data_IF_288524498184
#
_entry.id   IF_288524498184
#
_cell.length_a   1.000
_cell.length_b   1.000
_cell.length_c   1.000
_cell.angle_alpha   90.00
_cell.angle_beta   90.00
_cell.angle_gamma   90.00
#
_symmetry.space_group_name_H-M   'P 1'
#
loop_
_entity.id
_entity.type
_entity.pdbx_description
1 polymer ?
#
# COMPACT_ATOMS: atom_id res chain seq x y z
N UNK A 1 5.38 15.82 19.47
CA UNK A 1 5.62 15.38 18.66
C UNK A 1 6.25 13.72 18.35
N UNK A 2 5.84 12.62 17.78
CA UNK A 2 6.22 11.92 18.05
C UNK A 2 7.60 11.20 16.59
N UNK A 3 8.31 9.98 16.72
CA UNK A 3 9.18 9.87 15.77
C UNK A 3 8.51 9.85 14.09
N UNK A 4 7.60 8.68 14.27
CA UNK A 4 7.07 8.82 12.65
C UNK A 4 6.41 10.40 12.05
N UNK A 5 5.75 11.23 12.80
CA UNK A 5 5.20 12.33 12.82
C UNK A 5 6.20 13.35 12.17
N UNK A 6 7.59 13.10 12.79
CA UNK A 6 8.66 14.34 12.09
C UNK A 6 9.16 13.63 10.99
N UNK A 7 9.67 12.29 10.74
CA UNK A 7 9.68 11.57 9.38
C UNK A 7 8.79 11.78 8.37
N UNK A 8 7.21 11.88 8.45
CA UNK A 8 6.25 11.83 7.44
C UNK A 8 6.08 13.65 7.24
N UNK A 9 6.41 14.69 8.06
CA UNK A 9 6.16 16.24 7.96
C UNK A 9 7.15 16.19 6.64
N UNK A 10 8.79 15.47 7.35
CA UNK A 10 9.75 16.21 6.44
C UNK A 10 9.71 15.33 5.35
N UNK A 11 9.34 14.12 4.71
CA UNK A 11 9.16 13.78 3.39
C UNK A 11 7.92 14.67 2.72
N UNK A 12 7.21 15.61 3.50
CA UNK A 12 5.83 16.07 2.90
C UNK A 12 6.94 17.06 2.53
N UNK A 13 7.66 17.98 3.44
CA UNK A 13 7.94 18.97 3.63
C UNK A 13 8.94 19.58 2.03
N UNK A 14 10.08 18.48 2.21
CA UNK A 14 11.20 18.56 1.31
C UNK A 14 10.54 18.80 -0.14
N UNK A 15 11.62 20.00 -0.37
CA UNK A 15 11.39 20.49 -2.07
C UNK A 15 11.92 19.52 -3.23
N UNK A 16 12.65 18.40 -3.04
CA UNK A 16 13.15 17.15 -3.44
C UNK A 16 11.19 16.25 -4.02
N UNK A 17 10.81 16.38 -2.85
CA UNK A 17 9.75 15.55 -2.90
C UNK A 17 8.43 16.15 -3.07
N UNK A 18 8.24 17.63 -3.59
CA UNK A 18 7.24 18.36 -3.79
C UNK A 18 6.33 17.70 -5.07
N UNK A 19 6.81 17.24 -5.87
CA UNK A 19 6.10 16.13 -7.02
C UNK A 19 6.15 14.98 -7.32
N UNK A 20 6.78 14.60 -5.86
CA UNK A 20 6.93 12.42 -5.89
C UNK A 20 5.95 11.98 -5.76
N UNK A 21 5.59 10.98 -6.12
CA UNK A 21 4.25 10.20 -6.27
C UNK A 21 3.94 9.35 -4.91
N UNK A 22 3.87 10.49 -3.30
CA UNK A 22 3.56 10.11 -2.38
C UNK A 22 1.92 9.95 -2.57
N UNK A 23 1.52 8.63 -1.51
CA UNK A 23 -0.09 8.61 -1.40
C UNK A 23 -1.12 9.50 -0.57
N UNK A 24 0.53 10.90 -0.10
CA UNK A 24 0.03 12.30 0.05
C UNK A 24 -1.61 12.37 1.32
N UNK A 25 -1.53 13.03 1.82
CA UNK A 25 -2.48 13.35 2.95
C UNK A 25 -4.11 13.29 2.94
N UNK A 26 -4.60 13.62 1.76
CA UNK A 26 -6.36 13.01 1.53
C UNK A 26 -6.18 11.39 1.08
N UNK A 27 -5.72 10.96 0.15
CA UNK A 27 -5.47 9.41 0.29
C UNK A 27 -5.26 9.01 1.26
N UNK A 28 -3.90 9.44 2.09
CA UNK A 28 -3.20 8.78 3.43
C UNK A 28 -4.46 8.21 4.35
N UNK A 29 -5.53 9.67 4.40
CA UNK A 29 -6.48 9.79 5.53
C UNK A 29 -7.09 8.20 5.45
N UNK A 30 -7.50 8.23 3.60
CA UNK A 30 -8.39 6.78 3.70
C UNK A 30 -7.68 5.55 4.03
N UNK A 31 -6.77 5.36 3.51
CA UNK A 31 -5.29 4.13 4.36
C UNK A 31 -5.67 3.78 5.37
N UNK A 32 -5.76 5.18 6.31
CA UNK A 32 -5.24 4.94 7.56
C UNK A 32 -6.78 4.94 8.48
N UNK A 33 -7.71 4.95 7.70
CA UNK A 33 -8.82 4.72 8.15
C UNK A 33 -9.38 3.45 7.88
N UNK A 34 -8.73 2.33 6.53
CA UNK A 34 -9.03 1.64 6.60
C UNK A 34 -8.42 0.14 7.50
N UNK A 35 -6.89 0.74 7.67
CA UNK A 35 -6.09 0.01 8.78
C UNK A 35 -6.67 0.42 10.50
N UNK A 36 -6.84 1.52 10.79
CA UNK A 36 -7.58 1.51 12.04
C UNK A 36 -8.94 0.84 12.34
N UNK A 37 -10.15 0.46 11.21
CA UNK A 37 -11.40 -0.17 10.92
C UNK A 37 -10.88 -1.74 10.72
N UNK A 38 -10.28 -2.26 10.21
CA UNK A 38 -9.84 -3.68 9.60
C UNK A 38 -8.89 -4.42 10.91
N UNK A 39 -7.42 -3.35 11.28
CA UNK A 39 -6.56 -4.08 12.15
C UNK A 39 -5.70 -5.01 11.46
N UNK A 40 -5.31 -5.07 10.02
CA UNK A 40 -4.65 -6.05 10.10
C UNK A 40 -3.54 -6.24 10.23
N UNK A 41 -3.36 -7.40 10.59
CA UNK A 41 -2.06 -7.90 11.31
C UNK A 41 -0.85 -8.53 10.20
N UNK A 42 -1.03 -8.61 9.12
CA UNK A 42 -0.43 -8.68 8.00
C UNK A 42 -0.49 -7.80 6.68
N UNK A 43 0.14 -7.05 6.17
CA UNK A 43 0.04 -6.27 4.87
C UNK A 43 1.08 -6.19 4.24
N UNK A 44 0.36 -6.82 2.70
CA UNK A 44 1.35 -6.71 1.48
C UNK A 44 1.41 -4.61 1.04
N UNK A 45 2.47 -4.29 1.06
CA UNK A 45 2.48 -3.02 -0.29
C UNK A 45 2.99 -3.41 -1.23
N UNK A 46 2.84 -3.17 -2.50
CA UNK A 46 3.45 -2.59 -3.45
C UNK A 46 3.65 -1.32 -4.53
N UNK A 47 4.91 -1.28 -4.00
CA UNK A 47 5.22 0.24 -4.04
C UNK A 47 5.84 0.63 -3.12
N UNK A 48 7.04 0.52 -2.45
CA UNK A 48 7.43 1.14 -1.17
C UNK A 48 7.69 2.87 -1.34
N UNK A 49 8.34 2.99 -2.37
CA UNK A 49 8.79 4.27 -2.39
C UNK A 49 9.66 4.62 -1.10
N UNK A 50 9.52 6.04 -0.67
CA UNK A 50 10.39 6.62 0.56
C UNK A 50 10.03 5.99 1.75
N UNK A 51 8.95 4.97 2.15
CA UNK A 51 8.15 4.21 3.10
C UNK A 51 7.00 5.26 3.90
N UNK A 52 6.64 6.14 3.16
CA UNK A 52 5.85 6.95 3.41
C UNK A 52 4.37 6.54 4.05
N UNK A 53 3.76 5.60 3.00
CA UNK A 53 2.70 4.49 3.21
C UNK A 53 2.60 3.55 4.13
N UNK A 54 4.11 2.60 4.13
CA UNK A 54 4.25 2.08 5.06
C UNK A 54 4.17 2.46 6.69
N UNK A 55 4.68 3.62 7.05
CA UNK A 55 4.68 4.59 8.29
C UNK A 55 3.61 5.23 8.23
N UNK A 56 2.80 5.91 7.47
CA UNK A 56 1.12 6.11 7.90
C UNK A 56 0.48 4.74 8.01
N UNK A 57 0.72 3.30 7.41
CA UNK A 57 -0.02 2.35 8.32
C UNK A 57 0.31 1.70 9.37
N UNK A 58 1.98 2.02 9.72
CA UNK A 58 2.31 1.35 10.48
C UNK A 58 2.44 1.93 11.81
N UNK A 59 1.99 3.67 11.88
CA UNK A 59 1.77 4.07 13.40
C UNK A 59 0.43 3.28 13.85
N UNK A 60 -0.08 2.76 12.91
CA UNK A 60 -2.22 2.10 13.38
C UNK A 60 -1.53 0.79 13.64
N UNK A 61 -0.93 0.26 13.20
CA UNK A 61 -0.63 -1.35 13.60
C UNK A 61 0.07 -1.09 14.84
N UNK A 62 -0.25 -2.52 16.01
CA UNK A 62 0.51 -3.06 16.79
C UNK A 62 2.01 -3.36 16.96
N UNK A 63 2.54 -3.81 17.92
CA UNK A 63 3.85 -4.96 17.42
C UNK A 63 3.82 -6.17 17.41
N UNK A 64 2.43 -6.79 16.91
CA UNK A 64 2.52 -8.08 16.16
C UNK A 64 1.42 -8.14 14.83
N UNK A 65 1.67 -6.62 14.60
CA UNK A 65 1.70 -6.76 12.74
C UNK A 65 2.79 -6.56 12.61
N UNK A 66 3.05 -7.14 10.74
CA UNK A 66 3.72 -7.05 9.84
C UNK A 66 3.24 -6.23 8.86
N UNK A 67 4.30 -5.71 8.27
CA UNK A 67 4.41 -4.75 6.60
C UNK A 67 5.37 -5.57 5.62
N UNK A 68 4.83 -6.12 4.88
CA UNK A 68 5.85 -6.48 3.80
C UNK A 68 5.70 -5.47 2.64
N UNK A 69 6.70 -4.76 2.01
CA UNK A 69 6.94 -3.83 1.23
C UNK A 69 7.74 -4.17 0.20
N UNK A 70 7.86 -3.91 -1.19
CA UNK A 70 8.20 -4.29 -2.42
C UNK A 70 8.53 -3.00 -2.93
N UNK A 71 9.93 -2.53 -3.32
CA UNK A 71 10.63 -1.73 -4.38
C UNK A 71 11.61 -1.96 -5.15
N UNK A 72 11.25 -1.48 -6.32
CA UNK A 72 11.98 -2.29 -7.57
C UNK A 72 12.84 -1.42 -7.37
N UNK A 73 13.46 -0.05 -7.01
CA UNK A 73 14.89 0.46 -7.07
C UNK A 73 15.35 0.31 -5.45
N UNK A 74 16.69 -0.51 -5.65
CA UNK A 74 17.75 -0.24 -4.21
C UNK A 74 17.92 0.82 -3.74
N UNK A 75 18.31 1.51 -4.21
CA UNK A 75 18.45 3.07 -3.92
C UNK A 75 17.22 3.48 -2.79
N UNK A 76 16.12 3.64 -3.47
CA UNK A 76 15.10 4.17 -2.90
C UNK A 76 14.67 3.10 -1.82
N UNK A 77 14.80 1.84 -1.79
CA UNK A 77 14.57 0.85 -0.96
C UNK A 77 15.30 1.01 0.13
N UNK A 78 16.93 1.66 0.23
CA UNK A 78 17.41 1.78 1.11
C UNK A 78 17.05 3.48 2.10
N UNK A 79 16.59 4.06 1.29
CA UNK A 79 15.81 5.40 1.84
C UNK A 79 14.69 5.20 2.58
N UNK A 80 13.82 4.48 1.95
CA UNK A 80 12.92 3.88 2.78
C UNK A 80 13.21 3.27 3.89
N UNK A 81 14.01 2.13 4.02
CA UNK A 81 14.48 1.65 5.42
C UNK A 81 15.04 2.91 6.37
N UNK A 82 15.83 3.25 6.39
CA UNK A 82 16.10 4.21 6.99
C UNK A 82 15.34 4.93 7.31
N UNK A 83 13.73 5.84 6.44
CA UNK A 83 13.05 6.49 7.08
C UNK A 83 12.08 5.52 8.62
N UNK A 84 11.43 4.49 7.75
CA UNK A 84 10.71 3.13 8.51
C UNK A 84 11.74 3.12 10.44
N UNK A 85 12.90 3.25 10.03
CA UNK A 85 13.64 3.03 11.24
C UNK A 85 13.91 4.23 12.55
N UNK A 86 13.90 5.25 11.44
CA UNK A 86 13.94 6.44 11.78
C UNK A 86 12.30 7.09 12.56
N UNK A 87 11.52 6.36 11.89
CA UNK A 87 10.00 6.57 11.97
C UNK A 87 9.65 5.77 13.17
N UNK A 88 10.46 4.99 13.63
CA UNK A 88 10.36 4.00 15.14
C UNK A 88 8.68 3.56 15.17
N UNK A 89 8.18 2.75 13.93
CA UNK A 89 7.12 1.95 14.29
C UNK A 89 7.01 0.83 14.90
N UNK A 90 6.29 0.36 15.47
CA UNK A 90 6.15 -1.10 16.22
C UNK A 90 5.79 -2.19 15.27
N UNK A 91 4.90 -1.94 14.30
CA UNK A 91 4.84 -3.47 13.72
C UNK A 91 6.64 -3.84 12.95
N UNK A 92 6.99 -4.55 12.58
CA UNK A 92 7.29 -5.98 10.93
C UNK A 92 7.59 -4.82 10.43
N UNK A 93 8.63 -4.07 9.66
CA UNK A 93 8.59 -3.72 8.36
C UNK A 93 9.61 -4.07 7.48
N UNK A 94 9.52 -5.27 6.49
CA UNK A 94 10.38 -5.86 5.74
C UNK A 94 10.48 -5.16 4.37
N UNK A 95 11.44 -4.76 3.94
CA UNK A 95 11.29 -3.85 2.76
C UNK A 95 11.96 -5.07 1.95
N UNK A 96 11.30 -5.53 0.79
CA UNK A 96 11.72 -6.24 -0.26
C UNK A 96 12.62 -5.94 -1.75
N UNK A 97 13.38 -5.82 -2.05
CA UNK A 97 13.94 -5.45 -3.49
C UNK A 97 13.69 -5.76 -4.64
N UNK A 98 13.01 -5.69 -5.62
CA UNK A 98 12.85 -6.23 -6.80
C UNK A 98 11.47 -5.82 -7.61
N UNK A 99 11.34 -7.04 -8.98
CA UNK A 99 10.06 -6.83 -9.59
C UNK A 99 8.90 -7.40 -8.79
N UNK A 100 8.04 -7.10 -8.50
CA UNK A 100 7.00 -6.96 -7.61
C UNK A 100 6.35 -8.38 -8.23
N UNK A 101 6.36 -8.78 -9.46
CA UNK A 101 5.69 -9.62 -10.17
C UNK A 101 6.64 -10.92 -10.09
N UNK A 102 8.06 -10.96 -9.54
CA UNK A 102 8.84 -11.59 -9.20
C UNK A 102 9.05 -12.33 -7.62
N UNK A 103 8.71 -11.38 -6.48
CA UNK A 103 8.37 -11.38 -5.71
C UNK A 103 7.20 -11.75 -5.14
N UNK A 104 6.28 -11.15 -5.13
CA UNK A 104 4.86 -11.83 -4.73
C UNK A 104 4.38 -13.31 -4.61
N UNK A 105 5.20 -13.91 -5.04
CA UNK A 105 4.59 -15.67 -5.35
C UNK A 105 5.98 -15.94 -4.53
N UNK A 106 6.80 -15.53 -3.85
CA UNK A 106 7.58 -15.90 -3.32
C UNK A 106 7.56 -15.21 -1.61
N UNK A 107 6.67 -14.72 -1.69
CA UNK A 107 6.87 -13.81 -0.60
C UNK A 107 5.43 -15.29 0.16
N UNK A 108 5.43 -15.76 1.52
CA UNK A 108 4.47 -17.28 2.05
C UNK A 108 3.66 -16.34 2.52
N UNK A 109 2.62 -17.07 3.19
CA UNK A 109 1.52 -16.80 3.87
C UNK A 109 0.53 -16.48 3.31
N UNK A 110 -0.51 -15.67 4.13
CA UNK A 110 -1.43 -14.33 4.07
C UNK A 110 -1.36 -13.49 4.41
N UNK A 111 -2.43 -12.58 3.77
CA UNK A 111 -2.49 -10.89 3.93
C UNK A 111 -3.93 -10.81 4.30
N UNK A 112 -4.06 -9.63 5.09
CA UNK A 112 -5.39 -9.27 5.71
C UNK A 112 -5.40 -8.33 5.15
N UNK A 113 -4.31 -7.37 4.30
CA UNK A 113 -4.55 -6.16 3.87
C UNK A 113 -3.48 -6.29 2.35
N UNK A 114 -4.02 -5.51 1.27
CA UNK A 114 -3.03 -5.24 0.68
C UNK A 114 -3.07 -4.03 -0.45
N UNK A 115 -1.84 -3.17 -0.28
CA UNK A 115 -1.79 -2.20 -0.73
C UNK A 115 -1.30 -1.58 -2.35
N UNK A 116 -1.79 -1.35 -3.20
CA UNK A 116 -1.19 -1.30 -4.40
C UNK A 116 -1.06 0.32 -4.52
N UNK A 117 -0.11 0.46 -5.14
CA UNK A 117 0.79 1.92 -4.79
C UNK A 117 1.94 1.65 -6.09
N UNK A 118 2.37 1.04 -7.53
CA UNK A 118 3.21 0.85 -8.27
C UNK A 118 2.61 1.11 -9.62
N UNK A 119 3.13 0.49 -10.56
CA UNK A 119 2.85 0.42 -12.07
C UNK A 119 1.36 0.25 -11.99
N UNK A 120 0.53 1.07 -12.35
CA UNK A 120 -1.13 1.10 -12.60
C UNK A 120 -1.37 -0.40 -13.65
N UNK A 121 -0.76 -0.22 -14.54
CA UNK A 121 -0.65 -1.02 -15.90
C UNK A 121 -0.75 -2.61 -15.04
N UNK A 122 0.17 -2.77 -14.17
CA UNK A 122 0.34 -4.20 -13.41
C UNK A 122 -0.47 -4.39 -12.12
N UNK A 123 -1.72 -3.40 -12.05
CA UNK A 123 -2.76 -4.26 -11.13
C UNK A 123 -3.25 -5.60 -10.95
N UNK A 124 -3.48 -5.41 -12.06
CA UNK A 124 -4.03 -6.89 -12.34
C UNK A 124 -3.96 -7.95 -11.90
N UNK A 125 -2.61 -7.99 -12.58
CA UNK A 125 -0.85 -9.06 -12.34
C UNK A 125 -0.74 -8.94 -10.89
N UNK A 126 -0.52 -7.90 -9.83
CA UNK A 126 -0.41 -7.79 -8.96
C UNK A 126 -1.16 -9.10 -8.01
N UNK A 127 -2.50 -8.55 -8.14
CA UNK A 127 -3.90 -8.74 -7.59
C UNK A 127 -3.61 -10.90 -8.31
N UNK A 128 -3.82 -10.79 -9.22
CA UNK A 128 -3.82 -12.40 -9.27
C UNK A 128 -2.50 -13.18 -8.36
N UNK A 129 -1.37 -12.51 -8.07
CA UNK A 129 -0.67 -13.08 -7.56
C UNK A 129 -0.71 -13.18 -6.33
N UNK A 130 -1.02 -12.28 -5.66
CA UNK A 130 -2.15 -12.47 -4.11
C UNK A 130 -2.65 -13.22 -3.91
N UNK A 131 -3.77 -12.91 -4.89
CA UNK A 131 -5.16 -13.31 -4.79
C UNK A 131 -5.56 -14.98 -3.94
N UNK A 132 -4.36 -15.90 -3.87
CA UNK A 132 -4.11 -17.17 -3.58
C UNK A 132 -3.80 -16.86 -1.68
N UNK A 133 -3.34 -15.98 -1.62
CA UNK A 133 -2.90 -15.58 -0.04
C UNK A 133 -3.83 -14.53 0.16
N UNK A 134 -5.18 -14.22 -0.03
CA UNK A 134 -6.08 -13.48 0.44
C UNK A 134 -7.24 -14.46 0.98
N UNK A 135 -7.82 -14.07 1.92
CA UNK A 135 -9.27 -15.36 2.54
C UNK A 135 -10.37 -14.11 2.76
N UNK A 136 -11.36 -14.87 3.00
CA UNK A 136 -12.87 -14.14 3.46
C UNK A 136 -12.04 -13.03 3.79
N UNK A 137 -12.51 -11.84 3.69
CA UNK A 137 -12.82 -10.52 4.50
C UNK A 137 -11.02 -9.72 4.25
N UNK A 138 -10.33 -10.20 3.47
CA UNK A 138 -9.39 -9.74 3.30
C UNK A 138 -9.24 -8.69 2.38
N UNK A 139 -8.44 -7.78 2.37
CA UNK A 139 -9.01 -5.91 2.11
C UNK A 139 -7.60 -5.72 0.98
N UNK A 140 -8.37 -5.29 -0.24
CA UNK A 140 -6.89 -4.67 -1.43
C UNK A 140 -7.61 -3.21 -1.61
N UNK A 141 -6.57 -2.23 -1.61
CA UNK A 141 -6.81 -0.59 -1.72
C UNK A 141 -6.11 -0.59 -2.65
N UNK A 142 -6.57 -0.03 -3.31
CA UNK A 142 -5.66 0.56 -4.75
C UNK A 142 -5.63 1.89 -5.06
N UNK A 143 -4.87 2.65 -4.89
CA UNK A 143 -4.25 4.33 -5.44
C UNK A 143 -4.33 4.82 -6.64
N UNK A 144 -4.48 5.88 -6.76
CA UNK A 144 -4.94 6.55 -8.19
C UNK A 144 -5.98 6.15 -9.47
N UNK A 145 -6.68 5.53 -8.92
CA UNK A 145 -7.96 5.32 -9.43
C UNK A 145 -8.55 6.47 -10.68
N UNK A 146 -8.94 7.41 -10.30
CA UNK A 146 -9.24 8.42 -10.91
C UNK A 146 -8.38 8.68 -12.23
N UNK A 147 -6.78 9.28 -11.48
CA UNK A 147 -6.20 9.34 -12.51
C UNK A 147 -5.57 8.49 -13.68
N UNK A 148 -5.47 7.12 -12.73
CA UNK A 148 -5.07 6.05 -14.05
C UNK A 148 -5.88 4.53 -14.67
N UNK A 149 -7.50 5.12 -14.76
CA UNK A 149 -8.48 4.41 -14.63
C UNK A 149 -8.59 4.05 -15.84
N UNK A 150 -8.07 4.54 -16.84
CA UNK A 150 -7.64 3.84 -18.19
C UNK A 150 -6.39 2.75 -18.23
N UNK A 151 -5.11 3.35 -17.32
CA UNK A 151 -4.03 1.96 -17.69
C UNK A 151 -4.62 1.06 -16.75
N UNK A 152 -5.76 0.99 -15.69
CA UNK A 152 -6.09 0.09 -14.36
C UNK A 152 -7.45 -0.51 -14.98
N UNK A 153 -7.90 -0.72 -16.49
CA UNK A 153 -9.10 -0.82 -16.60
C UNK A 153 -9.74 -2.11 -16.29
N UNK A 154 -8.69 -3.22 -16.40
CA UNK A 154 -8.79 -4.77 -16.34
C UNK A 154 -8.75 -5.00 -14.82
N UNK A 155 -8.02 -4.35 -13.56
CA UNK A 155 -8.12 -4.52 -12.68
C UNK A 155 -9.28 -4.11 -12.11
N UNK A 156 -9.76 -2.94 -12.73
CA UNK A 156 -11.47 -2.52 -12.23
C UNK A 156 -12.27 -3.31 -12.38
N UNK A 157 -12.41 -3.74 -13.34
CA UNK A 157 -13.37 -4.64 -13.74
C UNK A 157 -13.67 -5.77 -13.48
N UNK A 158 -12.39 -6.36 -12.92
CA UNK A 158 -12.39 -7.86 -12.20
C UNK A 158 -12.70 -7.58 -10.59
N UNK A 159 -12.65 -6.23 -10.24
CA UNK A 159 -12.55 -6.23 -8.73
C UNK A 159 -14.53 -5.88 -8.36
N UNK A 160 -14.76 -5.17 -9.71
CA UNK A 160 -16.40 -4.85 -9.71
C UNK A 160 -17.32 -5.96 -9.81
N UNK A 161 -16.96 -6.61 -10.43
CA UNK A 161 -18.00 -7.38 -11.82
C UNK A 161 -17.16 -9.05 -11.87
N UNK A 162 -16.43 -9.79 -11.40
CA UNK A 162 -15.75 -11.43 -11.05
C UNK A 162 -17.07 -11.68 -10.27
N UNK A 163 -17.65 -11.10 -8.75
CA UNK A 163 -18.67 -11.51 -7.81
C UNK A 163 -17.60 -12.31 -7.35
N UNK A 164 -16.32 -11.76 -6.84
CA UNK A 164 -14.88 -12.21 -5.75
C UNK A 164 -14.76 -11.36 -4.99
N UNK A 165 -15.55 -9.69 -5.19
CA UNK A 165 -15.41 -9.05 -4.11
C UNK A 165 -16.28 -7.96 -4.02
N UNK A 166 -16.55 -7.34 -3.32
CA UNK A 166 -17.54 -6.07 -3.22
C UNK A 166 -16.35 -4.93 -2.84
N UNK A 167 -16.63 -4.07 -4.02
CA UNK A 167 -15.40 -3.31 -4.60
C UNK A 167 -16.26 -2.05 -4.39
N UNK A 168 -15.74 -0.71 -4.09
CA UNK A 168 -16.50 0.37 -4.06
C UNK A 168 -15.19 1.64 -4.17
N UNK A 169 -15.37 2.59 -5.48
CA UNK A 169 -14.72 3.94 -4.96
C UNK A 169 -14.95 4.69 -4.04
N UNK A 170 -13.94 5.63 -3.36
CA UNK A 170 -13.68 6.20 -2.17
C UNK A 170 -12.59 7.01 -2.93
N UNK A 171 -14.03 8.40 -3.10
CA UNK A 171 -13.12 9.82 -3.40
C UNK A 171 -12.23 10.24 -2.09
N UNK A 172 -11.24 11.00 -2.63
CA UNK A 172 -9.79 11.87 -1.71
C UNK A 172 -9.11 12.46 -2.46
N UNK A 173 -9.89 13.79 -2.42
CA UNK A 173 -9.88 15.02 -2.84
C UNK A 173 -9.52 14.49 -4.10
N UNK A 174 -9.34 15.04 -5.48
CA UNK A 174 -8.78 15.19 -6.62
C UNK A 174 -8.79 14.32 -7.50
N UNK A 175 -8.40 13.17 -6.54
CA UNK A 175 -8.61 11.33 -7.04
C UNK A 175 -9.25 10.88 -6.23
N UNK A 176 -8.76 9.16 -5.80
CA UNK A 176 -9.49 8.40 -5.41
C UNK A 176 -8.97 7.28 -5.04
N UNK A 177 -9.52 6.24 -4.11
CA UNK A 177 -9.05 4.32 -4.44
C UNK A 177 -10.29 3.54 -4.35
N UNK A 178 -10.23 2.76 -4.88
CA UNK A 178 -10.54 1.80 -4.95
C UNK A 178 -10.50 0.95 -3.54
N UNK A 179 -11.41 0.25 -2.90
CA UNK A 179 -11.32 -0.34 -1.98
C UNK A 179 -11.74 -1.71 -2.28
N UNK A 180 -11.59 -2.99 -2.07
CA UNK A 180 -11.77 -4.00 -2.57
C UNK A 180 -11.85 -5.35 -1.64
N UNK A 181 -13.21 -5.76 -0.94
CA UNK A 181 -13.20 -7.00 0.15
C UNK A 181 -13.38 -8.24 -0.44
N UNK A 182 -12.75 -8.65 -0.34
CA UNK A 182 -13.12 -10.37 -0.52
C UNK A 182 -13.94 -11.49 0.03
N UNK A 183 -15.00 -11.65 -1.14
CA UNK A 183 -16.12 -12.40 -0.44
C UNK A 183 -16.01 -14.25 -0.22
#
# INVERSE_FOLDING_TARGET
>A
MGSAERVLRRIEGSDRWRYLPIVGRDRGRVLVEFVRRRRPRRVLEVGTFVGYSAILMGRELGRDSEIVTIEIDREVAELARRNIQEAGIEPRVEVLVGDALEIIPEVEGEFDMVFLDADKGEYREYLRLVEGKLRRGSVVVADNVRSSSYSMRDYLDYVRNSGLYESRFIRAGWDGMEVSVRL
#
